data_IF_233469562749
#
_entry.id   IF_233469562749
#
_cell.length_a   1.000
_cell.length_b   1.000
_cell.length_c   1.000
_cell.angle_alpha   90.00
_cell.angle_beta   90.00
_cell.angle_gamma   90.00
#
_symmetry.space_group_name_H-M   'P 1'
#
loop_
_entity.id
_entity.type
_entity.pdbx_description
1 polymer ?
#
# COMPACT_ATOMS: atom_id res chain seq x y z
N UNK A 1 15.32 -25.37 -5.41
CA UNK A 1 13.94 -25.80 -5.41
C UNK A 1 13.47 -23.79 -4.86
N UNK A 2 12.93 -23.66 -5.99
CA UNK A 2 11.97 -22.16 -5.85
C UNK A 2 11.52 -22.36 -4.66
N UNK A 3 11.47 -21.16 -3.51
CA UNK A 3 10.22 -21.26 -2.05
C UNK A 3 9.37 -21.33 -2.65
N UNK A 4 8.32 -22.35 -2.17
CA UNK A 4 6.71 -22.41 -2.49
C UNK A 4 6.21 -21.49 -1.95
N UNK A 5 5.30 -20.24 -2.53
CA UNK A 5 5.30 -19.23 -2.29
C UNK A 5 3.82 -19.27 -1.41
N UNK A 6 3.48 -18.76 -0.55
CA UNK A 6 2.20 -18.80 0.30
C UNK A 6 0.82 -18.39 -0.28
N UNK A 7 0.42 -19.05 -1.04
CA UNK A 7 -0.85 -18.65 -1.73
C UNK A 7 -2.07 -17.39 -1.01
N UNK A 8 -2.15 -17.95 0.19
CA UNK A 8 -3.25 -16.93 1.02
C UNK A 8 -2.67 -15.96 0.96
N UNK A 9 -1.07 -15.53 1.25
CA UNK A 9 -0.96 -14.15 1.64
C UNK A 9 -0.26 -13.29 -0.07
N UNK A 10 -0.74 -14.23 -1.08
CA UNK A 10 -0.76 -13.21 -2.64
C UNK A 10 -1.54 -12.93 -2.73
N UNK A 11 -2.90 -13.58 -2.36
CA UNK A 11 -4.27 -13.54 -2.20
C UNK A 11 -4.20 -11.89 -2.03
N UNK A 12 -3.97 -12.03 -0.72
CA UNK A 12 -4.10 -11.13 0.67
C UNK A 12 -3.60 -9.30 -0.34
N UNK A 13 -2.15 -9.56 -0.62
CA UNK A 13 -2.01 -8.32 -1.40
C UNK A 13 -2.77 -8.36 -3.04
N UNK A 14 -3.32 -9.05 -3.23
CA UNK A 14 -4.07 -8.34 -4.66
C UNK A 14 -5.13 -7.96 -4.10
N UNK A 15 -5.97 -8.53 -3.28
CA UNK A 15 -7.31 -7.84 -2.05
C UNK A 15 -6.77 -6.73 -1.59
N UNK A 16 -5.69 -6.31 -0.93
CA UNK A 16 -5.03 -4.63 -0.63
C UNK A 16 -5.23 -3.86 -2.48
N UNK A 17 -4.35 -4.84 -2.53
CA UNK A 17 -4.51 -3.07 -4.06
C UNK A 17 -5.46 -3.09 -4.79
N UNK A 18 -6.17 -4.31 -4.96
CA UNK A 18 -7.87 -3.33 -5.22
C UNK A 18 -8.70 -2.54 -3.90
N UNK A 19 -8.50 -2.74 -3.07
CA UNK A 19 -9.10 -2.12 -2.07
C UNK A 19 -8.71 -0.92 -2.27
N UNK A 20 -7.24 -0.41 -2.29
CA UNK A 20 -6.92 0.89 -2.44
C UNK A 20 -7.37 1.54 -3.42
N UNK A 21 -6.98 0.72 -4.74
CA UNK A 21 -7.76 0.92 -6.22
C UNK A 21 -8.54 1.78 -6.11
N UNK A 22 -9.77 1.28 -5.12
CA UNK A 22 -11.41 1.01 -4.92
C UNK A 22 -11.53 2.64 -3.85
N UNK A 23 -10.38 2.69 -3.42
CA UNK A 23 -10.88 4.21 -2.77
C UNK A 23 -10.34 4.97 -2.96
N UNK A 24 -9.37 4.97 -3.85
CA UNK A 24 -8.32 6.02 -4.99
C UNK A 24 -9.74 6.81 -5.84
N UNK A 25 -10.58 5.58 -6.85
CA UNK A 25 -11.75 5.60 -7.60
C UNK A 25 -12.57 6.39 -6.57
N UNK A 26 -13.50 6.51 -5.94
CA UNK A 26 -14.52 6.79 -5.19
C UNK A 26 -13.83 8.01 -4.53
N UNK A 27 -13.02 8.90 -4.02
CA UNK A 27 -12.25 9.66 -3.89
C UNK A 27 -12.55 11.04 -4.52
N UNK A 28 -12.45 10.97 -6.10
CA UNK A 28 -13.28 11.58 -6.91
C UNK A 28 -14.98 12.01 -6.61
N UNK A 29 -15.13 11.13 -6.27
CA UNK A 29 -16.93 11.26 -5.93
C UNK A 29 -17.20 11.58 -4.28
N UNK A 30 -16.04 12.47 -3.81
CA UNK A 30 -16.82 12.82 -2.36
C UNK A 30 -17.58 14.11 -2.21
N UNK A 31 -17.29 14.64 -3.23
CA UNK A 31 -18.73 15.62 -2.94
C UNK A 31 -20.23 15.70 -2.82
N UNK A 32 -20.21 13.65 -3.51
CA UNK A 32 -21.54 13.19 -3.69
C UNK A 32 -22.75 13.98 -2.28
N UNK A 33 -23.70 14.31 -3.03
CA UNK A 33 -25.19 14.95 -2.05
C UNK A 33 -25.91 13.52 -1.40
N UNK A 34 -25.96 12.66 -2.79
CA UNK A 34 -26.46 11.24 -1.94
C UNK A 34 -26.31 10.45 -1.15
N UNK A 35 -27.04 10.80 -0.23
CA UNK A 35 -27.12 9.83 1.06
C UNK A 35 -26.13 8.24 0.92
N UNK A 36 -26.88 7.52 -0.07
CA UNK A 36 -26.54 6.08 -0.26
C UNK A 36 -25.10 6.05 -1.07
N UNK A 37 -24.60 7.15 -1.23
CA UNK A 37 -23.46 7.26 -1.80
C UNK A 37 -22.63 7.44 -1.36
N UNK A 38 -22.70 8.46 -0.34
CA UNK A 38 -21.86 8.95 1.04
C UNK A 38 -21.51 7.46 1.82
N UNK A 39 -22.32 6.72 2.13
CA UNK A 39 -22.55 5.30 3.00
C UNK A 39 -21.89 4.45 2.06
N UNK A 40 -21.78 3.94 0.44
CA UNK A 40 -21.09 3.11 0.06
C UNK A 40 -19.47 3.46 0.22
N UNK A 41 -19.54 5.12 0.12
CA UNK A 41 -18.25 5.93 0.07
C UNK A 41 -17.13 5.41 1.43
N UNK A 42 -17.83 5.68 2.24
CA UNK A 42 -17.67 5.20 3.49
C UNK A 42 -17.14 4.07 3.88
N UNK A 43 -18.26 2.72 3.95
CA UNK A 43 -17.61 1.54 3.60
C UNK A 43 -16.89 1.03 3.15
N UNK A 44 -16.28 1.18 1.59
CA UNK A 44 -15.31 1.20 0.96
C UNK A 44 -13.77 1.34 1.46
N UNK A 45 -13.75 3.03 2.36
CA UNK A 45 -12.84 3.63 2.72
C UNK A 45 -12.55 2.78 4.10
N UNK A 46 -13.76 2.00 4.87
CA UNK A 46 -13.43 1.40 5.87
C UNK A 46 -12.44 0.31 5.89
N UNK A 47 -12.62 -0.32 4.59
CA UNK A 47 -11.95 -1.48 3.92
C UNK A 47 -10.70 -1.27 3.19
N UNK A 48 -10.60 -0.22 2.49
CA UNK A 48 -9.89 0.18 1.77
C UNK A 48 -8.56 0.71 2.64
N UNK A 49 -8.50 1.62 3.28
CA UNK A 49 -7.54 2.04 4.29
C UNK A 49 -6.63 1.06 4.85
N UNK A 50 -7.18 -0.39 4.67
CA UNK A 50 -5.96 -1.64 5.70
C UNK A 50 -5.27 -1.91 4.78
N UNK A 51 -5.43 -1.39 3.12
CA UNK A 51 -4.54 -2.20 2.57
C UNK A 51 -3.03 -2.11 2.44
N UNK A 52 -2.86 -0.60 2.57
CA UNK A 52 -1.47 -0.32 2.68
C UNK A 52 -0.37 -0.62 4.08
N UNK A 53 -1.26 -1.03 4.97
CA UNK A 53 -0.60 -1.76 6.60
C UNK A 53 -0.88 -3.15 6.01
N UNK A 54 -1.76 -3.91 5.47
CA UNK A 54 -1.30 -5.19 4.80
C UNK A 54 -0.17 -5.60 3.96
N UNK A 55 -0.11 -4.74 3.26
CA UNK A 55 1.14 -4.84 2.32
C UNK A 55 2.53 -4.93 2.70
N UNK A 56 2.58 -4.18 3.95
CA UNK A 56 3.46 -4.11 4.53
C UNK A 56 3.42 -4.68 5.85
N UNK A 57 2.78 -5.26 6.72
CA UNK A 57 2.86 -6.50 7.54
C UNK A 57 3.51 -7.69 7.01
N UNK A 58 2.93 -8.04 5.19
CA UNK A 58 3.25 -9.19 5.24
C UNK A 58 4.60 -8.70 4.71
N UNK A 59 5.32 -7.85 4.38
CA UNK A 59 6.48 -7.46 4.18
C UNK A 59 7.46 -7.66 5.38
N UNK A 60 6.67 -7.05 6.60
CA UNK A 60 7.23 -7.59 7.71
C UNK A 60 7.49 -8.65 8.49
N UNK A 61 6.39 -9.90 7.77
CA UNK A 61 6.31 -11.03 8.30
C UNK A 61 7.01 -11.82 7.71
N UNK A 62 8.07 -11.55 6.17
CA UNK A 62 8.71 -12.63 5.81
C UNK A 62 10.21 -11.97 5.95
N UNK A 63 10.26 -10.50 6.51
CA UNK A 63 11.22 -9.88 6.22
C UNK A 63 11.89 -9.66 4.91
N UNK A 64 12.52 -8.47 5.26
CA UNK A 64 12.74 -7.89 3.44
C UNK A 64 14.49 -8.07 3.88
N UNK A 65 15.23 -9.12 2.66
CA UNK A 65 16.14 -9.65 2.76
C UNK A 65 16.63 -8.10 1.65
N UNK A 66 17.43 -7.49 1.80
CA UNK A 66 18.04 -6.60 0.80
C UNK A 66 18.48 -7.46 -0.48
N UNK A 67 18.20 -7.34 -1.33
CA UNK A 67 18.37 -7.63 -2.05
C UNK A 67 19.13 -6.77 -3.36
N UNK A 68 20.29 -6.30 -3.62
CA UNK A 68 20.72 -5.49 -4.69
C UNK A 68 20.10 -5.32 -6.49
N UNK A 69 20.37 -6.23 -6.88
CA UNK A 69 19.70 -6.59 -8.28
C UNK A 69 17.82 -6.47 -8.30
N UNK A 70 17.38 -7.04 -7.71
CA UNK A 70 15.38 -6.63 -7.05
C UNK A 70 15.83 -5.11 -6.80
N UNK A 71 16.75 -4.37 -5.82
CA UNK A 71 15.87 -2.65 -5.52
C UNK A 71 16.37 -2.02 -6.65
N UNK A 72 17.60 -2.16 -7.63
CA UNK A 72 17.93 -1.74 -8.54
C UNK A 72 16.30 -1.68 -9.66
N UNK A 73 16.00 -2.62 -9.56
CA UNK A 73 15.00 -3.24 -11.12
C UNK A 73 13.63 -2.74 -10.53
N UNK A 74 13.52 -2.89 -9.48
CA UNK A 74 12.31 -1.69 -8.62
C UNK A 74 12.47 -0.12 -8.97
N UNK A 75 13.70 0.25 -8.76
CA UNK A 75 13.83 1.69 -8.79
C UNK A 75 13.47 2.08 -10.50
N UNK A 76 13.80 1.23 -11.59
CA UNK A 76 13.92 0.91 -12.96
C UNK A 76 12.47 1.64 -13.57
N UNK A 77 11.71 0.63 -12.90
CA UNK A 77 10.38 0.14 -12.77
C UNK A 77 9.74 1.58 -12.81
N UNK A 78 9.73 1.77 -11.14
CA UNK A 78 9.06 3.04 -10.54
C UNK A 78 9.59 4.27 -11.77
N UNK A 79 10.68 4.41 -12.29
CA UNK A 79 11.32 5.92 -12.80
C UNK A 79 10.49 5.43 -14.08
N UNK A 80 10.21 4.39 -15.01
CA UNK A 80 9.40 3.93 -16.09
C UNK A 80 8.28 4.55 -16.30
N UNK A 81 7.86 3.89 -15.57
CA UNK A 81 6.07 4.56 -14.81
C UNK A 81 5.87 6.02 -14.92
N UNK A 82 7.22 6.58 -13.63
CA UNK A 82 6.84 7.89 -13.86
C UNK A 82 7.01 8.85 -14.70
N UNK A 83 8.02 8.26 -15.46
CA UNK A 83 7.80 9.24 -16.83
C UNK A 83 6.84 9.19 -17.74
N UNK A 84 6.22 7.83 -18.24
CA UNK A 84 5.12 7.19 -19.02
C UNK A 84 3.55 8.30 -18.80
N UNK A 85 3.58 7.92 -17.29
CA UNK A 85 2.27 8.68 -16.88
C UNK A 85 2.62 10.33 -16.84
N UNK A 86 3.53 10.73 -16.76
CA UNK A 86 3.97 12.46 -16.66
C UNK A 86 3.43 13.22 -18.14
N UNK A 87 4.44 11.80 -19.43
CA UNK A 87 4.23 12.30 -21.02
C UNK A 87 2.50 12.27 -21.25
N UNK A 88 2.04 10.88 -20.71
CA UNK A 88 0.42 10.88 -21.21
C UNK A 88 -0.75 11.49 -20.70
N UNK A 89 0.05 12.34 -19.17
CA UNK A 89 -0.66 13.65 -18.91
C UNK A 89 -0.67 14.83 -19.26
N UNK A 90 0.55 15.00 -19.58
CA UNK A 90 0.32 16.39 -20.17
C UNK A 90 0.84 16.31 -21.52
N UNK A 91 0.68 15.16 -22.25
CA UNK A 91 0.26 15.09 -24.00
C UNK A 91 -0.99 14.66 -24.34
N UNK A 92 -1.28 13.72 -23.28
CA UNK A 92 -2.93 13.22 -23.92
C UNK A 92 -3.98 13.91 -23.01
N UNK A 93 -3.56 14.04 -21.69
CA UNK A 93 -4.50 14.73 -21.11
C UNK A 93 -4.47 16.18 -20.77
N UNK A 94 -4.11 17.18 -21.41
CA UNK A 94 -3.57 18.02 -21.28
C UNK A 94 -3.86 18.73 -20.30
N UNK A 95 -2.85 18.27 -19.35
CA UNK A 95 -2.57 18.80 -17.83
C UNK A 95 -1.32 19.70 -18.13
N UNK A 96 -1.62 20.70 -17.50
CA UNK A 96 -0.38 21.82 -18.05
C UNK A 96 1.21 21.45 -17.38
N UNK A 97 2.26 21.79 -18.68
CA UNK A 97 3.61 21.41 -18.40
C UNK A 97 3.85 22.33 -17.24
N UNK A 98 4.41 21.31 -16.16
CA UNK A 98 5.35 22.25 -14.64
C UNK A 98 6.98 21.99 -14.73
N UNK A 99 7.89 22.80 -15.13
CA UNK A 99 8.99 22.35 -14.50
C UNK A 99 9.18 21.22 -13.25
N UNK A 100 8.48 21.41 -12.10
CA UNK A 100 8.12 20.75 -10.68
C UNK A 100 7.45 19.29 -10.88
N UNK A 101 6.79 19.30 -11.84
CA UNK A 101 6.00 18.30 -12.56
C UNK A 101 7.38 17.10 -13.12
N UNK A 102 7.83 17.52 -14.04
CA UNK A 102 9.30 16.99 -14.79
C UNK A 102 10.12 16.87 -13.63
N UNK A 103 10.63 17.44 -13.02
CA UNK A 103 11.58 17.34 -12.02
C UNK A 103 11.10 16.37 -10.82
N UNK A 104 9.89 16.14 -10.50
CA UNK A 104 9.39 15.16 -9.88
C UNK A 104 8.99 13.82 -10.55
N UNK A 105 9.00 13.69 -11.43
CA UNK A 105 8.80 12.64 -12.62
C UNK A 105 10.46 12.20 -12.84
N UNK A 106 11.21 12.50 -13.03
CA UNK A 106 12.74 12.22 -13.28
C UNK A 106 13.18 11.36 -11.67
N UNK A 107 12.84 12.32 -10.41
CA UNK A 107 12.77 11.76 -9.55
C UNK A 107 12.44 10.98 -8.08
N UNK A 108 11.07 10.22 -9.16
CA UNK A 108 10.00 9.75 -8.50
C UNK A 108 9.90 9.51 -6.29
N UNK A 109 11.04 9.17 -6.33
CA UNK A 109 11.37 8.35 -5.08
C UNK A 109 11.92 9.81 -4.12
N UNK A 110 12.59 10.53 -4.61
CA UNK A 110 12.84 11.73 -3.66
C UNK A 110 12.00 12.83 -3.54
N UNK A 111 11.40 12.58 -4.74
CA UNK A 111 10.04 13.98 -4.89
C UNK A 111 8.83 13.51 -4.26
N UNK A 112 8.46 12.68 -3.33
CA UNK A 112 7.80 11.75 -3.28
C UNK A 112 6.77 11.65 -3.97
N UNK A 113 6.46 11.75 -5.25
CA UNK A 113 5.74 11.26 -6.50
C UNK A 113 4.57 10.20 -6.09
N UNK A 114 5.48 9.47 -5.51
CA UNK A 114 4.93 8.36 -5.18
C UNK A 114 4.91 7.88 -3.82
N UNK A 115 4.24 8.63 -2.82
CA UNK A 115 4.83 8.40 -1.77
C UNK A 115 4.70 7.33 -1.07
N UNK A 116 4.15 6.13 -0.97
CA UNK A 116 4.77 4.91 -0.42
C UNK A 116 5.63 3.96 -0.88
N UNK A 117 6.10 4.38 -2.25
CA UNK A 117 7.64 3.53 -2.85
C UNK A 117 7.92 4.36 -2.40
N UNK A 118 8.50 5.98 -1.68
CA UNK A 118 9.78 6.48 -1.51
C UNK A 118 9.53 5.87 0.25
N UNK A 119 8.11 5.45 1.00
CA UNK A 119 8.81 5.28 1.88
C UNK A 119 9.10 3.72 1.82
N UNK A 120 8.73 2.94 0.94
CA UNK A 120 9.03 1.42 0.30
C UNK A 120 10.38 0.92 0.83
N UNK A 121 11.06 1.99 -0.09
CA UNK A 121 12.29 2.79 -0.57
C UNK A 121 13.08 2.87 0.48
N UNK A 122 13.12 3.45 1.26
CA UNK A 122 13.80 3.46 2.32
C UNK A 122 13.86 2.65 3.44
N UNK A 123 12.51 2.19 3.85
CA UNK A 123 11.94 0.57 5.19
C UNK A 123 13.24 -0.38 3.66
N UNK A 124 13.29 -0.53 2.47
CA UNK A 124 13.77 -1.62 2.19
C UNK A 124 15.62 -1.10 2.37
N UNK A 125 16.08 0.02 2.08
CA UNK A 125 17.20 0.37 2.61
C UNK A 125 17.61 0.36 4.58
N UNK A 126 16.70 0.22 5.11
CA UNK A 126 16.54 -0.06 6.42
C UNK A 126 16.31 -1.32 6.63
N UNK A 127 16.45 -2.13 5.91
CA UNK A 127 15.00 -3.58 6.37
C UNK A 127 16.50 -4.17 7.32
N UNK A 128 17.61 -4.55 6.92
CA UNK A 128 18.45 -5.31 7.41
C UNK A 128 19.02 -4.82 8.45
N UNK A 129 18.95 -3.73 8.83
CA UNK A 129 19.22 -3.12 10.35
C UNK A 129 17.59 -3.35 11.19
N UNK A 130 16.49 -3.20 10.88
CA UNK A 130 15.57 -3.34 11.60
C UNK A 130 15.14 -5.26 11.85
N UNK A 131 15.35 -5.68 10.97
CA UNK A 131 15.72 -7.11 10.81
C UNK A 131 16.07 -7.73 12.25
N UNK A 132 17.51 -6.65 12.51
CA UNK A 132 18.46 -7.00 13.76
C UNK A 132 17.35 -6.88 15.30
N UNK A 133 16.80 -6.33 15.72
CA UNK A 133 15.97 -5.56 16.52
C UNK A 133 15.21 -7.35 17.03
N UNK A 134 14.54 -8.04 15.70
CA UNK A 134 13.92 -9.06 16.64
C UNK A 134 14.80 -10.65 17.12
N UNK A 135 15.80 -10.27 16.54
CA UNK A 135 16.69 -11.16 17.22
C UNK A 135 17.88 -10.62 18.26
N UNK A 136 17.24 -9.62 18.27
CA UNK A 136 18.55 -8.83 19.44
C UNK A 136 17.48 -8.32 20.57
N UNK A 137 16.52 -7.96 20.69
CA UNK A 137 15.94 -7.81 21.35
C UNK A 137 15.07 -9.38 22.29
N UNK A 138 14.75 -8.74 23.74
CA UNK A 138 13.43 -10.10 24.15
C UNK A 138 12.22 -9.53 23.55
N UNK A 139 11.56 -10.74 23.63
CA UNK A 139 10.26 -10.54 23.50
C UNK A 139 9.17 -9.46 24.21
N UNK A 140 9.77 -9.27 25.61
CA UNK A 140 9.06 -8.20 26.56
C UNK A 140 10.09 -6.70 25.95
N UNK A 141 10.88 -6.40 25.82
CA UNK A 141 11.74 -5.44 25.39
C UNK A 141 10.59 -5.00 23.55
N UNK A 142 10.53 -6.19 22.99
CA UNK A 142 10.15 -5.58 21.48
C UNK A 142 8.53 -5.20 21.84
N UNK A 143 7.84 -6.23 22.66
CA UNK A 143 6.77 -5.38 22.74
C UNK A 143 6.75 -3.98 23.43
N UNK A 144 7.22 -3.71 24.54
CA UNK A 144 7.67 -2.20 24.72
C UNK A 144 7.64 -1.32 23.64
N UNK A 145 8.79 -1.65 23.04
CA UNK A 145 8.79 -0.78 21.84
C UNK A 145 7.98 -0.44 20.69
N UNK A 146 7.15 -1.52 20.54
CA UNK A 146 5.67 -1.45 19.74
C UNK A 146 4.78 -0.61 20.24
N UNK A 147 4.59 -0.96 21.63
CA UNK A 147 3.30 0.08 22.66
C UNK A 147 3.95 1.14 22.70
N UNK A 148 5.33 1.86 22.69
CA UNK A 148 6.23 3.09 22.58
C UNK A 148 5.63 3.91 21.58
N UNK A 149 6.19 3.27 20.31
CA UNK A 149 6.17 3.70 19.03
C UNK A 149 4.21 3.61 18.68
N UNK A 150 3.57 2.63 18.98
CA UNK A 150 2.06 2.67 18.96
C UNK A 150 1.34 3.65 19.76
N UNK A 151 1.78 4.26 21.20
CA UNK A 151 1.26 5.24 21.67
C UNK A 151 1.06 6.23 21.10
N UNK A 152 2.67 6.59 21.18
CA UNK A 152 2.65 8.46 20.14
C UNK A 152 1.96 8.37 18.59
N UNK A 153 2.17 7.59 17.77
CA UNK A 153 1.67 7.34 16.28
C UNK A 153 0.80 6.88 16.16
N UNK A 154 0.02 5.91 16.59
CA UNK A 154 -1.50 5.65 16.44
C UNK A 154 -2.29 5.86 17.67
N UNK A 155 -1.73 5.80 18.93
CA UNK A 155 -2.84 5.91 20.40
C UNK A 155 -3.55 7.11 20.14
N UNK A 156 -2.33 8.02 20.02
CA UNK A 156 -2.50 9.83 20.26
C UNK A 156 -3.32 10.44 19.09
N UNK A 157 -2.81 9.92 17.95
CA UNK A 157 -3.45 9.99 16.52
C UNK A 157 -5.39 9.67 16.72
N UNK A 158 -5.49 9.10 17.21
CA UNK A 158 -6.80 8.46 17.41
C UNK A 158 -7.73 8.41 18.65
N UNK A 159 -7.36 8.59 20.14
CA UNK A 159 -7.64 8.91 20.96
C UNK A 159 -7.58 10.45 21.37
N UNK A 160 -6.34 11.11 21.56
CA UNK A 160 -6.26 12.09 21.75
C UNK A 160 -6.22 13.70 20.52
N UNK A 161 -6.58 13.20 19.28
CA UNK A 161 -6.56 13.26 18.07
C UNK A 161 -5.37 14.46 17.47
N UNK A 162 -3.98 14.26 18.29
CA UNK A 162 -2.89 15.27 18.13
C UNK A 162 -2.13 14.11 17.37
N UNK A 163 -1.62 14.54 16.12
CA UNK A 163 -0.71 13.82 15.55
C UNK A 163 0.78 14.66 15.00
N UNK A 164 1.55 14.11 15.52
CA UNK A 164 3.01 14.29 15.72
C UNK A 164 3.56 14.72 14.37
N UNK A 165 3.32 13.84 13.70
CA UNK A 165 3.99 14.01 12.23
C UNK A 165 2.95 14.75 11.34
N UNK A 166 1.52 14.98 11.12
CA UNK A 166 0.63 15.65 10.86
C UNK A 166 0.41 15.46 9.19
N UNK A 167 1.01 13.74 9.02
CA UNK A 167 0.55 12.65 7.87
C UNK A 167 -0.41 11.81 7.86
N UNK A 168 -1.15 12.35 8.31
CA UNK A 168 -1.90 11.17 8.69
C UNK A 168 -1.91 9.74 8.37
N UNK A 169 -0.87 9.68 8.73
CA UNK A 169 -0.19 7.62 8.85
C UNK A 169 0.51 7.65 7.61
N UNK A 170 0.45 8.48 6.39
CA UNK A 170 1.23 8.40 5.00
C UNK A 170 2.42 8.68 5.31
N UNK A 171 3.50 7.77 6.08
CA UNK A 171 4.97 8.55 6.18
C UNK A 171 5.52 7.18 6.61
N UNK A 172 6.80 7.30 6.79
CA UNK A 172 7.75 6.27 7.20
C UNK A 172 7.67 5.63 8.93
N UNK A 173 7.24 5.99 9.84
CA UNK A 173 7.02 6.12 10.48
C UNK A 173 5.77 4.95 11.04
N UNK A 174 4.83 5.15 10.15
CA UNK A 174 3.66 4.47 10.52
C UNK A 174 4.27 3.21 9.72
N UNK A 175 5.22 3.15 8.58
CA UNK A 175 5.51 2.31 7.12
C UNK A 175 6.29 1.13 8.44
N UNK A 176 7.41 1.51 9.07
CA UNK A 176 8.49 1.03 9.83
C UNK A 176 7.40 0.11 10.86
N UNK A 177 6.63 1.07 11.73
CA UNK A 177 5.60 0.41 12.94
C UNK A 177 5.21 -0.73 12.00
N UNK A 178 4.40 -1.23 11.13
CA UNK A 178 3.76 -1.92 10.56
C UNK A 178 4.75 -3.43 9.83
N UNK A 179 6.01 -2.59 9.52
CA UNK A 179 6.57 -3.63 9.03
C UNK A 179 7.21 -4.51 10.74
N UNK A 180 7.54 -3.69 11.91
CA UNK A 180 8.07 -4.61 12.75
C UNK A 180 7.31 -5.31 13.53
N UNK A 181 5.41 -4.33 13.44
CA UNK A 181 4.31 -5.85 13.75
C UNK A 181 4.44 -7.10 12.85
N UNK A 182 4.87 -6.73 11.54
CA UNK A 182 5.11 -7.92 10.67
C UNK A 182 5.56 -9.13 11.73
N UNK A 183 6.74 -8.56 11.52
CA UNK A 183 7.87 -9.53 11.97
C UNK A 183 7.66 -10.05 13.87
N UNK A 184 7.22 -9.23 14.39
CA UNK A 184 6.54 -9.85 15.52
C UNK A 184 5.62 -10.41 15.59
N UNK A 185 4.64 -10.53 14.42
CA UNK A 185 3.55 -11.69 14.58
C UNK A 185 4.48 -12.97 14.09
N UNK A 186 5.44 -13.04 12.78
CA UNK A 186 6.24 -13.83 12.70
C UNK A 186 6.84 -14.76 13.69
N UNK A 187 7.61 -14.12 14.92
CA UNK A 187 8.13 -14.49 15.74
C UNK A 187 7.51 -14.84 17.19
N UNK A 188 6.45 -14.16 17.53
CA UNK A 188 5.88 -14.28 18.89
C UNK A 188 4.60 -14.98 18.28
N UNK A 189 3.77 -14.87 17.35
CA UNK A 189 2.41 -14.85 16.73
C UNK A 189 1.53 -14.08 17.78
N UNK A 190 0.10 -14.40 17.67
CA UNK A 190 -0.98 -13.43 18.20
C UNK A 190 -1.08 -14.21 19.80
N UNK A 191 -1.66 -13.62 20.89
CA UNK A 191 -2.08 -13.92 22.10
C UNK A 191 -3.56 -14.84 21.72
N UNK A 192 -3.66 -16.11 22.68
CA UNK A 192 -4.98 -17.03 22.37
C UNK A 192 -6.30 -16.83 22.54
N UNK A 193 -6.50 -15.58 23.45
CA UNK A 193 -7.39 -14.65 23.09
C UNK A 193 -7.82 -14.02 21.83
N UNK A 194 -6.79 -13.39 21.26
CA UNK A 194 -6.13 -13.09 20.34
C UNK A 194 -6.99 -13.54 19.23
N UNK A 195 -6.46 -14.95 19.49
CA UNK A 195 -7.15 -15.47 17.83
C UNK A 195 -8.17 -16.03 17.75
N UNK A 196 -8.73 -16.63 19.21
CA UNK A 196 -10.14 -17.08 19.33
C UNK A 196 -11.03 -16.00 19.00
N UNK A 197 -11.23 -15.02 19.36
CA UNK A 197 -12.05 -14.02 19.05
C UNK A 197 -11.50 -13.03 17.76
N UNK A 198 -10.51 -14.01 17.00
CA UNK A 198 -9.97 -12.39 15.58
C UNK A 198 -11.03 -12.12 14.88
N UNK A 199 -12.08 -13.09 14.49
CA UNK A 199 -12.99 -12.78 13.85
C UNK A 199 -14.10 -11.49 14.24
N UNK A 200 -14.32 -11.47 15.68
CA UNK A 200 -15.27 -10.60 16.44
C UNK A 200 -14.43 -9.44 16.74
N UNK A 201 -13.23 -9.07 16.83
CA UNK A 201 -11.95 -8.09 16.89
C UNK A 201 -12.59 -7.07 15.63
N UNK A 202 -12.02 -7.97 14.45
CA UNK A 202 -12.09 -7.45 13.29
C UNK A 202 -13.27 -6.84 12.97
N UNK A 203 -14.67 -7.45 13.17
CA UNK A 203 -16.14 -7.07 12.74
C UNK A 203 -16.00 -5.97 13.51
N UNK A 204 -15.95 -6.06 15.06
CA UNK A 204 -16.03 -5.04 15.87
C UNK A 204 -15.10 -3.60 15.22
N UNK A 205 -13.79 -3.98 14.75
CA UNK A 205 -12.78 -2.50 14.77
C UNK A 205 -13.65 -2.34 13.07
N UNK A 206 -13.71 -2.86 12.50
CA UNK A 206 -14.86 -2.67 11.04
C UNK A 206 -15.75 -1.79 11.33
N UNK A 207 -16.59 -2.27 11.86
CA UNK A 207 -17.88 -1.65 12.41
C UNK A 207 -17.81 -0.75 13.20
N UNK A 208 -16.39 -0.07 14.06
CA UNK A 208 -16.59 0.57 14.90
C UNK A 208 -15.94 2.19 14.02
N UNK A 209 -15.28 1.69 12.84
CA UNK A 209 -14.18 2.46 12.09
C UNK A 209 -15.66 3.26 11.06
N UNK A 210 -16.63 2.52 10.40
CA UNK A 210 -17.89 2.93 9.35
C UNK A 210 -18.55 3.90 10.34
N UNK A 211 -18.97 3.20 11.35
CA UNK A 211 -20.18 4.13 12.24
C UNK A 211 -19.39 5.44 12.79
N UNK A 212 -18.38 5.11 13.56
CA UNK A 212 -18.00 6.48 13.83
C UNK A 212 -17.68 7.36 12.52
N UNK A 213 -17.03 6.94 11.42
CA UNK A 213 -17.00 8.20 10.64
C UNK A 213 -18.43 8.73 10.11
N UNK A 214 -19.54 7.69 9.75
CA UNK A 214 -20.58 7.61 9.53
C UNK A 214 -21.83 9.13 10.13
N UNK A 215 -21.60 8.89 11.63
CA UNK A 215 -22.01 9.63 12.40
C UNK A 215 -20.91 11.30 12.65
N UNK A 216 -19.89 11.23 11.89
CA UNK A 216 -18.76 12.45 11.71
C UNK A 216 -19.24 13.21 10.61
N UNK A 217 -19.37 12.42 9.69
CA UNK A 217 -19.67 12.34 8.03
C UNK A 217 -21.70 12.71 8.49
N UNK A 218 -22.77 12.77 8.99
CA UNK A 218 -23.79 13.05 9.66
C UNK A 218 -23.83 14.44 10.11
N UNK A 219 -23.25 14.21 11.12
CA UNK A 219 -23.07 15.72 11.76
C UNK A 219 -22.11 17.18 10.95
N UNK A 220 -21.19 16.53 10.06
CA UNK A 220 -20.53 17.72 9.15
C UNK A 220 -21.68 17.84 7.57
N UNK A 221 -22.14 17.16 7.76
CA UNK A 221 -22.92 17.09 5.86
C UNK A 221 -21.79 16.66 4.93
N UNK A 222 -20.71 16.27 5.08
CA UNK A 222 -19.62 16.34 4.05
C UNK A 222 -18.82 14.76 4.57
N UNK A 223 -18.66 14.22 3.79
CA UNK A 223 -17.26 12.82 4.08
C UNK A 223 -16.51 12.77 4.46
N UNK A 224 -16.50 12.22 6.16
CA UNK A 224 -15.22 12.69 7.06
C UNK A 224 -15.06 11.07 7.24
N UNK A 225 -13.68 11.33 7.30
CA UNK A 225 -12.56 9.98 7.32
C UNK A 225 -11.59 9.71 8.72
N UNK A 226 -12.32 10.48 9.66
CA UNK A 226 -11.29 10.09 10.70
C UNK A 226 -10.84 9.24 11.40
N UNK A 227 -11.32 7.85 11.49
CA UNK A 227 -10.82 6.56 11.97
C UNK A 227 -11.18 5.85 10.57
N UNK A 228 -11.01 6.19 9.62
CA UNK A 228 -10.41 5.22 8.27
C UNK A 228 -8.67 5.96 8.18
N UNK A 229 -8.03 6.91 8.94
CA UNK A 229 -6.74 7.24 8.69
C UNK A 229 -5.57 6.18 8.97
N UNK A 230 -4.27 5.83 7.92
CA UNK A 230 -3.65 4.92 8.02
C UNK A 230 -2.95 4.80 9.38
N UNK A 231 -2.94 5.91 10.46
CA UNK A 231 -2.50 5.80 11.70
C UNK A 231 -3.59 5.49 12.79
N UNK A 232 -4.51 5.00 12.80
CA UNK A 232 -5.77 4.76 13.31
C UNK A 232 -5.78 3.41 13.56
N UNK A 233 -6.13 2.96 15.00
CA UNK A 233 -5.64 2.28 16.16
C UNK A 233 -6.88 0.96 15.82
N UNK A 234 -8.12 1.59 15.16
CA UNK A 234 -8.65 0.52 14.49
C UNK A 234 -8.37 -0.19 12.94
N UNK A 235 -7.78 0.77 12.40
CA UNK A 235 -7.16 0.02 10.80
C UNK A 235 -5.87 -0.51 11.58
N UNK A 236 -5.34 -0.59 12.20
CA UNK A 236 -4.23 -1.16 12.45
C UNK A 236 -4.53 -2.79 13.01
N UNK A 237 -5.70 -2.33 14.02
CA UNK A 237 -6.08 -3.99 14.52
C UNK A 237 -6.58 -4.72 13.71
N UNK A 238 -7.76 -4.15 12.87
CA UNK A 238 -8.34 -4.67 11.33
C UNK A 238 -7.31 -4.98 10.56
N UNK A 239 -6.30 -4.47 10.13
CA UNK A 239 -5.27 -4.83 9.18
C UNK A 239 -4.52 -6.13 9.75
N UNK A 240 -4.30 -6.39 11.46
CA UNK A 240 -3.50 -7.25 12.03
C UNK A 240 -4.49 -8.56 12.04
N UNK A 241 -5.81 -8.20 12.22
CA UNK A 241 -6.62 -9.44 12.07
C UNK A 241 -6.77 -9.79 10.66
N UNK A 242 -7.21 -8.97 9.75
CA UNK A 242 -7.50 -10.09 7.68
C UNK A 242 -6.47 -10.37 7.77
N UNK A 243 -4.90 -9.79 8.06
CA UNK A 243 -3.70 -10.40 8.16
C UNK A 243 -3.48 -11.35 8.55
N UNK A 244 -3.75 -12.14 10.12
CA UNK A 244 -3.73 -13.22 10.86
C UNK A 244 -4.87 -14.25 10.05
N UNK A 245 -6.10 -13.67 9.63
CA UNK A 245 -7.10 -14.66 8.79
C UNK A 245 -6.19 -15.63 7.74
N UNK A 246 -5.50 -14.67 6.62
CA UNK A 246 -5.39 -15.05 5.36
C UNK A 246 -3.89 -15.80 5.84
N UNK A 247 -2.98 -15.65 7.05
CA UNK A 247 -2.08 -16.71 7.55
C UNK A 247 -2.11 -18.04 8.01
N UNK A 248 -3.69 -18.01 8.09
CA UNK A 248 -4.49 -19.59 8.38
C UNK A 248 -4.81 -20.50 6.80
N UNK A 249 -4.95 -19.81 5.92
CA UNK A 249 -5.12 -20.11 4.40
C UNK A 249 -3.96 -21.10 3.71
N UNK A 250 -3.68 -22.16 4.20
CA UNK A 250 -2.81 -23.38 3.34
C UNK A 250 -3.61 -23.48 1.61
N UNK A 251 -3.09 -22.70 1.04
CA UNK A 251 -3.28 -23.60 -0.25
C UNK A 251 -2.05 -23.10 -1.17
N UNK A 252 -2.33 -23.63 -2.44
CA UNK A 252 -1.72 -23.50 -3.64
C UNK A 252 -2.24 -22.92 -4.58
N UNK A 253 -2.24 -21.64 -5.48
CA UNK A 253 -2.78 -21.67 -6.92
C UNK A 253 -1.63 -20.94 -8.04
N UNK A 254 -1.65 -21.62 -8.77
CA UNK A 254 -0.48 -20.65 -10.01
C UNK A 254 -1.70 -19.40 -10.77
N UNK A 255 -2.83 -19.37 -10.89
CA UNK A 255 -3.38 -17.91 -11.19
C UNK A 255 -3.21 -17.18 -10.22
N UNK A 256 -3.28 -17.44 -8.55
CA UNK A 256 -3.26 -16.20 -8.07
C UNK A 256 -1.33 -15.55 -7.82
N UNK A 257 -0.81 -16.77 -8.00
CA UNK A 257 0.72 -16.46 -8.35
C UNK A 257 1.42 -15.18 -9.27
N UNK A 258 0.31 -15.97 -10.29
CA UNK A 258 0.76 -15.33 -10.85
C UNK A 258 0.36 -13.44 -11.64
N UNK A 259 -1.15 -13.64 -11.17
CA UNK A 259 -2.06 -12.51 -10.86
C UNK A 259 -1.07 -11.45 -9.61
N UNK A 260 -0.48 -11.66 -8.90
CA UNK A 260 -0.11 -11.22 -7.70
C UNK A 260 1.06 -10.35 -8.41
N UNK A 261 1.74 -11.15 -9.29
CA UNK A 261 3.25 -10.19 -10.01
C UNK A 261 2.49 -9.23 -10.43
N UNK A 262 1.28 -8.66 -10.76
CA UNK A 262 1.06 -7.32 -11.45
C UNK A 262 0.64 -6.71 -10.28
N UNK A 263 0.34 -6.56 -9.13
CA UNK A 263 0.20 -5.80 -8.30
C UNK A 263 1.29 -4.11 -8.24
N UNK A 264 2.07 -5.17 -8.32
CA UNK A 264 3.28 -3.50 -8.77
C UNK A 264 2.89 -2.47 -9.52
N UNK A 265 2.28 -3.14 -10.89
CA UNK A 265 2.18 -2.33 -11.84
C UNK A 265 0.58 -1.98 -11.42
N UNK A 266 -0.40 -2.68 -11.13
CA UNK A 266 -1.57 -1.76 -11.02
C UNK A 266 -1.17 -0.60 -9.53
N UNK A 267 -0.42 -1.01 -8.38
CA UNK A 267 -0.36 0.46 -7.81
C UNK A 267 0.48 1.46 -8.71
N UNK A 268 0.93 1.12 -9.37
CA UNK A 268 1.74 2.25 -10.44
C UNK A 268 1.60 3.56 -11.39
N UNK A 269 0.34 2.50 -11.64
CA UNK A 269 -0.30 2.99 -12.86
C UNK A 269 -2.32 3.60 -12.66
N UNK A 270 -2.64 2.98 -11.06
CA UNK A 270 -4.04 3.55 -10.84
C UNK A 270 -4.41 4.94 -11.02
N UNK A 271 -2.93 5.56 -10.35
CA UNK A 271 -3.30 7.24 -10.42
C UNK A 271 -3.45 7.79 -11.87
N UNK A 272 -3.10 7.59 -12.62
CA UNK A 272 -2.68 7.53 -14.00
C UNK A 272 -4.53 7.08 -14.65
N UNK A 273 -4.86 6.02 -14.90
CA UNK A 273 -5.68 5.15 -15.07
C UNK A 273 -6.85 5.69 -14.38
N UNK A 274 -7.51 6.17 -13.39
CA UNK A 274 -8.20 7.03 -12.53
C UNK A 274 -8.57 8.37 -13.12
N UNK A 275 -7.16 9.01 -13.14
CA UNK A 275 -7.62 10.46 -13.89
C UNK A 275 -7.96 10.42 -15.70
N UNK A 276 -7.28 9.28 -16.35
CA UNK A 276 -8.17 9.28 -17.68
C UNK A 276 -9.44 8.65 -17.47
N UNK A 277 -10.54 7.97 -16.91
CA UNK A 277 -11.46 7.53 -16.31
C UNK A 277 -12.25 8.62 -15.93
N UNK A 278 -11.99 9.63 -15.16
CA UNK A 278 -12.29 10.52 -14.04
C UNK A 278 -13.75 10.96 -14.85
N UNK A 279 -13.39 11.51 -16.14
CA UNK A 279 -14.36 12.29 -17.00
C UNK A 279 -15.73 11.59 -17.12
N UNK A 280 -15.46 10.05 -16.88
CA UNK A 280 -17.30 9.03 -17.52
C UNK A 280 -17.35 8.50 -16.31
N UNK A 281 -17.11 8.73 -15.43
CA UNK A 281 -17.63 8.31 -13.76
C UNK A 281 -18.11 9.36 -12.98
N UNK A 282 -17.24 10.61 -12.74
CA UNK A 282 -17.02 11.59 -11.79
C UNK A 282 -18.97 12.03 -11.65
N UNK A 283 -19.26 12.82 -13.06
CA UNK A 283 -20.77 12.72 -13.18
C UNK A 283 -21.98 12.47 -12.56
N UNK A 284 -21.05 10.78 -12.08
CA UNK A 284 -22.50 10.14 -11.32
C UNK A 284 -22.50 10.25 -10.35
N UNK A 285 -21.55 10.59 -9.14
CA UNK A 285 -21.33 10.76 -8.27
C UNK A 285 -22.65 11.01 -7.58
N UNK A 286 -23.62 11.78 -7.60
CA UNK A 286 -25.03 11.79 -6.54
C UNK A 286 -25.85 10.53 -7.15
N UNK A 287 -25.74 9.96 -8.48
CA UNK A 287 -26.15 8.84 -9.23
C UNK A 287 -26.74 7.80 -8.60
N UNK A 288 -27.94 7.28 -8.46
CA UNK A 288 -27.95 5.92 -7.75
C UNK A 288 -26.95 4.94 -8.93
N UNK A 289 -26.53 5.02 -9.64
CA UNK A 289 -25.64 4.25 -10.49
C UNK A 289 -24.25 4.20 -10.37
N UNK A 290 -23.80 5.11 -9.06
CA UNK A 290 -22.48 5.43 -8.71
C UNK A 290 -21.92 4.35 -8.63
N UNK A 291 -22.36 3.36 -8.27
CA UNK A 291 -21.77 1.43 -7.91
C UNK A 291 -21.46 1.00 -9.10
N UNK A 292 -22.83 0.98 -10.42
CA UNK A 292 -22.19 0.28 -11.52
C UNK A 292 -21.21 1.00 -12.02
N UNK A 293 -21.08 2.67 -12.14
CA UNK A 293 -19.88 3.54 -12.94
C UNK A 293 -18.01 2.76 -12.12
N UNK A 294 -18.73 2.68 -10.79
CA UNK A 294 -17.09 2.31 -9.74
C UNK A 294 -16.71 1.04 -10.47
N UNK A 295 -17.72 -0.06 -10.62
CA UNK A 295 -17.10 -1.39 -10.99
C UNK A 295 -16.70 -1.34 -12.47
N UNK A 296 -17.23 -1.25 -12.86
CA UNK A 296 -16.87 -0.67 -14.41
C UNK A 296 -15.48 -0.04 -14.54
N UNK A 297 -15.61 0.99 -13.78
CA UNK A 297 -14.08 1.83 -13.44
C UNK A 297 -12.96 0.79 -13.08
N UNK A 298 -13.39 0.09 -11.97
CA UNK A 298 -12.08 -0.91 -11.21
C UNK A 298 -11.76 -1.79 -11.87
N UNK A 299 -12.63 -2.67 -13.35
CA UNK A 299 -12.46 -3.71 -13.71
C UNK A 299 -12.25 -3.04 -14.77
N UNK A 300 -12.19 -2.08 -15.55
CA UNK A 300 -11.37 -1.32 -16.37
C UNK A 300 -10.04 -0.87 -16.12
N UNK A 301 -9.56 -0.47 -15.19
CA UNK A 301 -8.08 -0.10 -14.28
C UNK A 301 -7.39 -1.57 -14.47
N UNK A 302 -7.86 -2.26 -13.74
CA UNK A 302 -7.58 -3.74 -13.73
C UNK A 302 -6.94 -4.45 -14.32
N UNK A 303 -7.99 -4.64 -15.66
CA UNK A 303 -7.78 -5.04 -17.36
C UNK A 303 -6.75 -4.35 -18.19
N UNK A 304 -6.67 -2.58 -18.10
CA UNK A 304 -5.79 -2.09 -18.34
C UNK A 304 -4.34 -1.98 -18.09
N UNK A 305 -4.36 -2.54 -16.82
CA UNK A 305 -3.18 -2.85 -16.43
C UNK A 305 -2.07 -3.94 -16.98
N UNK A 306 -3.27 -5.10 -16.44
CA UNK A 306 -2.87 -6.11 -16.78
C UNK A 306 -2.16 -6.63 -18.37
N UNK A 307 -2.61 -5.66 -19.11
CA UNK A 307 -2.61 -5.53 -20.63
C UNK A 307 -1.21 -4.63 -21.00
N UNK A 308 -1.04 -3.52 -20.39
CA UNK A 308 0.19 -2.20 -20.54
C UNK A 308 1.53 -3.59 -19.79
N UNK A 309 1.58 -3.84 -18.66
CA UNK A 309 2.05 -4.68 -17.70
C UNK A 309 2.73 -6.29 -18.14
N UNK A 310 2.11 -6.58 -19.17
CA UNK A 310 2.14 -7.55 -19.60
C UNK A 310 3.00 -7.21 -21.07
N UNK A 311 2.34 -5.94 -21.61
CA UNK A 311 3.06 -5.54 -22.82
C UNK A 311 4.74 -5.22 -22.70
N UNK A 312 4.81 -4.33 -21.53
CA UNK A 312 6.24 -4.08 -20.89
C UNK A 312 6.62 -5.32 -20.66
N UNK A 313 6.15 -6.37 -19.87
CA UNK A 313 7.52 -7.09 -20.11
C UNK A 313 7.92 -8.06 -20.77
N UNK A 314 7.19 -8.15 -21.65
CA UNK A 314 7.48 -8.29 -23.02
C UNK A 314 8.39 -7.84 -23.80
N UNK A 315 8.29 -6.54 -24.25
CA UNK A 315 9.11 -5.48 -25.21
C UNK A 315 10.42 -5.36 -23.97
N UNK A 316 10.32 -5.17 -23.11
CA UNK A 316 11.52 -4.14 -22.04
C UNK A 316 12.06 -5.29 -20.80
N UNK A 317 11.21 -6.32 -20.56
CA UNK A 317 11.77 -7.13 -19.37
C UNK A 317 13.50 -7.32 -19.92
N UNK A 318 13.88 -7.64 -20.78
CA UNK A 318 15.08 -8.19 -21.08
C UNK A 318 16.11 -6.97 -20.59
N UNK A 319 15.89 -5.81 -20.90
CA UNK A 319 17.39 -4.51 -21.47
C UNK A 319 16.75 -4.09 -19.59
N UNK A 320 15.67 -4.59 -18.74
CA UNK A 320 15.70 -3.72 -17.74
C UNK A 320 16.40 -5.17 -16.72
N UNK A 321 16.78 -6.18 -16.92
CA UNK A 321 17.46 -6.96 -16.26
C UNK A 321 18.81 -6.89 -16.59
N UNK A 322 19.17 -6.50 -17.95
CA UNK A 322 20.16 -5.63 -18.47
C UNK A 322 21.14 -5.06 -17.53
N UNK A 323 19.84 -3.53 -17.26
CA UNK A 323 20.55 -2.80 -16.81
C UNK A 323 20.51 -3.01 -15.37
N UNK A 324 19.73 -3.80 -14.21
CA UNK A 324 19.78 -4.02 -12.86
C UNK A 324 21.68 -4.61 -12.78
N UNK A 325 21.18 -5.59 -13.92
CA UNK A 325 22.52 -6.51 -13.77
C UNK A 325 24.48 -5.67 -13.83
N UNK A 326 24.09 -4.26 -14.58
CA UNK A 326 25.28 -3.79 -15.18
C UNK A 326 25.83 -2.60 -13.78
N UNK A 327 24.42 -2.28 -12.94
CA UNK A 327 24.51 -1.63 -12.01
C UNK A 327 24.86 -2.24 -10.68
N UNK A 328 25.21 -3.97 -10.92
CA UNK A 328 25.11 -4.57 -9.97
C UNK A 328 26.48 -4.85 -9.95
N UNK A 329 26.95 -5.00 -11.05
CA UNK A 329 28.41 -5.24 -11.22
C UNK A 329 29.28 -3.91 -10.98
N UNK A 330 28.87 -2.91 -11.25
CA UNK A 330 29.63 -1.64 -11.32
C UNK A 330 29.38 -1.34 -9.33
N UNK A 331 28.81 -1.68 -8.81
CA UNK A 331 28.52 -1.62 -7.37
C UNK A 331 29.49 -2.40 -6.54
N UNK A 332 29.51 -3.75 -7.13
CA UNK A 332 30.40 -5.04 -6.52
C UNK A 332 31.95 -4.51 -6.60
N UNK A 333 32.24 -4.05 -7.73
CA UNK A 333 33.45 -3.51 -8.41
C UNK A 333 33.96 -2.19 -7.60
N UNK A 334 33.08 -1.60 -7.03
CA UNK A 334 33.43 -0.05 -6.21
C UNK A 334 34.02 -0.70 -4.72
N UNK A 335 32.94 -1.41 -4.33
CA UNK A 335 32.99 -2.51 -3.15
C UNK A 335 34.84 -3.65 -2.84
N UNK A 336 34.53 -4.00 -4.13
CA UNK A 336 36.31 -4.18 -4.18
C UNK A 336 37.25 -3.40 -4.12
N UNK A 337 37.25 -2.37 -4.99
CA UNK A 337 38.46 -0.99 -4.66
C UNK A 337 38.07 -0.32 -3.38
N UNK A 338 36.87 -0.71 -2.62
CA UNK A 338 36.68 0.39 -1.21
C UNK A 338 37.29 -0.56 0.08
N UNK A 339 37.34 -1.95 -0.59
CA UNK A 339 37.77 -3.12 0.51
C UNK A 339 39.53 -3.21 0.42
N UNK A 340 40.21 -2.89 -0.49
CA UNK A 340 41.09 -2.85 -0.85
C UNK A 340 42.09 -1.89 -0.68
N UNK A 341 41.39 -0.67 0.17
CA UNK A 341 42.08 0.67 1.06
C UNK A 341 41.66 0.81 1.81
#
# INVERSE_FOLDING_TARGET
MAATRHSGLECLRIISIILIVSMHILGNSFHTSNWLNKEFILFINTLGNTGVTLFILISGYFGIRFNTHKFFKMLVVVWFYSIVSYLIETIWLHTPHTWTGLASSLLPILSKKYWFMTCYVVLYCFSPYLNRLVHNLSQKSYKQLLLLWGFFFVFAPTILFFEIQNDTGKGIINVTLAYLIGQYLKTYGLPENMKRHSREILSGSLAGIFILNTLLTAMSGNIILRFARDNNLLIIIASIMIFYQFTRWHFSSRIINYLAGYVFALYMLQGLLIHCLQPWYTPYADSNLLVLYFMGTLVSICLTTLVIEWSRRLLLGKIENKLANAIERRGAKIKMFADNH
#
